data_IF_124903932080
#
_entry.id   IF_124903932080
#
_cell.length_a   1.000
_cell.length_b   1.000
_cell.length_c   1.000
_cell.angle_alpha   90.00
_cell.angle_beta   90.00
_cell.angle_gamma   90.00
#
_symmetry.space_group_name_H-M   'P 1'
#
loop_
_entity.id
_entity.type
_entity.pdbx_description
1 polymer ?
#
# COMPACT_ATOMS: atom_id res chain seq x y z
N UNK A 1 4.29 9.59 -55.47
CA UNK A 1 4.63 9.20 -54.02
C UNK A 1 6.62 8.85 -54.51
N UNK A 2 7.27 9.91 -53.70
CA UNK A 2 8.41 9.28 -53.46
C UNK A 2 9.12 8.32 -52.41
N UNK A 3 9.54 7.70 -52.95
CA UNK A 3 9.84 6.28 -52.24
C UNK A 3 10.71 6.45 -51.30
N UNK A 4 10.99 5.80 -50.18
CA UNK A 4 11.53 5.89 -49.07
C UNK A 4 13.02 4.75 -49.27
N UNK A 5 13.88 4.97 -49.52
CA UNK A 5 15.12 4.16 -49.21
C UNK A 5 15.45 3.31 -48.08
N UNK A 6 15.23 2.08 -48.26
CA UNK A 6 15.68 0.95 -47.04
C UNK A 6 16.86 1.51 -46.29
N UNK A 7 16.48 1.97 -44.95
CA UNK A 7 18.34 1.94 -44.11
C UNK A 7 18.25 3.54 -43.34
N UNK A 8 17.38 4.42 -43.28
CA UNK A 8 16.52 5.15 -42.01
C UNK A 8 15.98 4.95 -40.99
N UNK A 9 16.94 4.02 -40.10
CA UNK A 9 16.93 3.60 -38.12
C UNK A 9 16.42 5.17 -37.83
N UNK A 10 15.63 4.79 -36.98
CA UNK A 10 15.75 6.21 -36.38
C UNK A 10 16.51 6.95 -35.28
N UNK A 11 16.69 8.25 -36.57
CA UNK A 11 17.98 9.04 -36.01
C UNK A 11 18.18 8.94 -34.24
N UNK A 12 19.46 9.62 -33.60
CA UNK A 12 19.21 9.78 -32.38
C UNK A 12 18.33 10.36 -31.72
N UNK A 13 17.42 9.88 -30.91
CA UNK A 13 16.82 10.60 -30.17
C UNK A 13 17.04 11.91 -29.63
N UNK A 14 16.39 13.01 -29.63
CA UNK A 14 16.93 14.55 -29.04
C UNK A 14 16.82 14.84 -28.06
N UNK A 15 16.50 14.10 -27.60
CA UNK A 15 16.62 13.92 -25.62
C UNK A 15 16.59 13.07 -25.16
N UNK A 16 16.77 12.64 -23.69
CA UNK A 16 16.50 11.14 -23.07
C UNK A 16 15.24 11.34 -23.00
N UNK A 17 14.06 10.39 -23.19
CA UNK A 17 12.96 10.06 -22.45
C UNK A 17 12.62 9.23 -21.23
N UNK A 18 12.20 10.32 -20.02
CA UNK A 18 12.35 10.09 -19.06
C UNK A 18 11.62 8.45 -18.44
N UNK A 19 11.34 8.33 -16.87
CA UNK A 19 10.67 7.09 -16.81
C UNK A 19 9.57 7.42 -16.51
N UNK A 20 9.60 8.33 -15.45
CA UNK A 20 8.23 9.25 -14.94
C UNK A 20 8.57 10.63 -14.39
N UNK A 21 7.79 11.56 -14.58
CA UNK A 21 7.97 12.84 -14.28
C UNK A 21 6.46 13.54 -13.97
N UNK A 22 6.42 14.11 -12.75
CA UNK A 22 5.07 14.65 -12.26
C UNK A 22 4.50 15.66 -13.02
N UNK A 23 3.43 15.34 -13.31
CA UNK A 23 2.59 16.57 -13.80
C UNK A 23 1.82 17.53 -13.16
N UNK A 24 2.71 18.42 -13.18
CA UNK A 24 2.31 19.55 -12.08
C UNK A 24 1.65 20.75 -12.95
N UNK A 25 0.37 20.81 -13.34
CA UNK A 25 -0.48 21.72 -14.51
C UNK A 25 -1.51 22.43 -13.99
N UNK A 26 -2.10 21.77 -13.10
CA UNK A 26 -3.41 22.26 -12.60
C UNK A 26 -3.07 23.37 -10.78
N UNK A 27 -3.74 22.98 -10.06
CA UNK A 27 -3.92 24.14 -9.02
C UNK A 27 -2.77 23.84 -7.98
N UNK A 28 -1.74 23.16 -8.19
CA UNK A 28 -0.69 23.29 -7.00
C UNK A 28 0.08 23.84 -6.91
N UNK A 29 0.62 24.40 -7.94
CA UNK A 29 1.43 26.31 -7.50
C UNK A 29 0.24 27.31 -6.48
N UNK A 30 -1.23 27.50 -6.95
CA UNK A 30 -1.74 28.25 -6.41
C UNK A 30 -1.93 27.80 -4.95
N UNK A 31 -2.30 26.63 -4.96
CA UNK A 31 -2.12 26.06 -3.11
C UNK A 31 -0.84 26.36 -2.72
N UNK A 32 -0.16 25.73 -3.20
CA UNK A 32 1.33 26.07 -2.51
C UNK A 32 1.66 27.59 -1.98
N UNK A 33 1.47 28.29 -2.93
CA UNK A 33 1.51 29.73 -2.11
C UNK A 33 1.06 30.17 -0.96
N UNK A 34 -0.50 29.54 -1.33
CA UNK A 34 -1.66 29.77 -0.47
C UNK A 34 -1.21 29.42 0.92
N UNK A 35 -0.30 28.41 0.91
CA UNK A 35 0.39 27.91 2.02
C UNK A 35 1.41 28.79 3.06
N UNK A 36 2.16 29.07 1.87
CA UNK A 36 3.32 29.95 1.80
C UNK A 36 2.65 31.95 2.92
N UNK A 37 1.72 32.14 2.17
CA UNK A 37 1.29 32.93 2.17
C UNK A 37 -0.02 33.04 3.95
N UNK A 38 -0.60 32.11 3.81
CA UNK A 38 -1.20 32.41 5.32
C UNK A 38 -0.26 31.67 6.50
N UNK A 39 1.09 31.21 6.64
CA UNK A 39 1.73 30.83 7.40
C UNK A 39 1.22 29.64 7.59
N UNK A 40 0.19 28.83 7.22
CA UNK A 40 -0.10 27.14 7.25
C UNK A 40 1.43 25.90 6.26
N UNK A 41 2.23 25.97 7.15
CA UNK A 41 3.18 25.53 6.43
C UNK A 41 3.80 23.90 6.44
N UNK A 42 2.97 23.29 8.23
CA UNK A 42 3.43 22.13 8.67
C UNK A 42 1.71 21.36 8.51
N UNK A 43 2.08 20.44 9.36
CA UNK A 43 1.32 19.59 9.14
C UNK A 43 -0.28 19.70 9.76
N UNK A 44 -0.66 21.05 10.19
CA UNK A 44 -1.72 21.41 10.39
C UNK A 44 -2.15 22.87 9.49
N UNK A 45 -3.29 22.81 8.78
CA UNK A 45 -3.81 23.31 7.73
C UNK A 45 -5.37 23.24 6.93
N UNK A 46 -5.76 23.86 6.28
CA UNK A 46 -7.14 23.85 5.51
C UNK A 46 -6.85 22.32 4.78
N UNK A 47 -5.47 22.16 4.09
CA UNK A 47 -5.23 21.34 3.12
C UNK A 47 -5.53 20.22 3.36
N UNK A 48 -4.89 19.90 4.42
CA UNK A 48 -4.84 18.49 4.84
C UNK A 48 -6.22 18.17 5.80
N UNK A 49 -6.96 18.67 6.30
CA UNK A 49 -8.84 18.45 6.38
C UNK A 49 -9.33 18.45 5.07
N UNK A 50 -9.04 19.43 4.57
CA UNK A 50 -10.09 19.25 2.94
C UNK A 50 -9.76 17.81 1.83
N UNK A 51 -8.35 17.88 1.57
CA UNK A 51 -7.43 16.79 0.98
C UNK A 51 -8.48 15.38 1.72
N UNK A 52 -8.40 14.95 2.88
CA UNK A 52 -8.74 13.76 3.72
C UNK A 52 -10.20 14.19 2.94
N UNK A 53 -11.33 15.07 3.38
CA UNK A 53 -12.70 15.11 2.71
C UNK A 53 -12.68 14.39 1.54
N UNK A 54 -11.92 15.44 0.38
CA UNK A 54 -12.29 15.08 -0.85
C UNK A 54 -11.43 13.67 -1.26
N UNK A 55 -10.96 13.03 -0.62
CA UNK A 55 -10.59 11.80 -1.20
C UNK A 55 -11.08 11.05 -0.79
N UNK A 56 -11.67 11.10 1.11
CA UNK A 56 -13.21 10.03 1.18
C UNK A 56 -13.92 9.83 0.61
N UNK A 57 -14.28 11.18 0.21
CA UNK A 57 -15.66 11.00 -1.20
C UNK A 57 -15.67 10.92 -2.25
N UNK A 58 -14.03 10.96 -2.90
CA UNK A 58 -13.48 10.25 -4.04
C UNK A 58 -13.58 8.66 -4.26
N UNK A 59 -13.58 8.03 -3.03
CA UNK A 59 -12.82 6.73 -2.76
C UNK A 59 -14.38 5.56 -2.57
N UNK A 60 -15.43 7.05 -1.92
CA UNK A 60 -16.86 6.41 -1.72
C UNK A 60 -16.62 5.72 -0.01
N UNK A 61 -15.12 6.25 0.69
CA UNK A 61 -14.99 5.46 1.73
C UNK A 61 -15.73 6.63 3.51
N UNK A 62 -15.82 6.07 4.68
CA UNK A 62 -16.17 7.43 5.40
C UNK A 62 -15.15 8.07 5.96
N UNK A 63 -13.60 7.47 6.01
CA UNK A 63 -12.60 8.21 6.40
C UNK A 63 -11.81 7.75 6.00
N UNK A 64 -10.84 9.23 4.96
CA UNK A 64 -9.43 9.00 4.95
C UNK A 64 -8.48 9.77 5.84
N UNK A 65 -7.15 9.13 5.72
CA UNK A 65 -5.76 10.03 6.74
C UNK A 65 -4.90 9.86 6.01
N UNK A 66 -4.60 11.40 5.66
CA UNK A 66 -3.10 11.75 5.17
C UNK A 66 -2.05 11.52 6.01
N UNK A 67 -0.74 10.66 4.97
CA UNK A 67 0.06 10.57 6.26
C UNK A 67 1.82 11.06 4.92
N UNK A 68 2.35 11.03 5.80
CA UNK A 68 3.90 12.07 4.95
C UNK A 68 4.00 10.87 3.64
N UNK A 69 4.11 9.60 3.72
CA UNK A 69 4.25 8.20 2.77
C UNK A 69 3.81 7.32 3.24
N UNK A 70 3.78 6.55 1.85
CA UNK A 70 2.75 5.44 1.78
C UNK A 70 3.39 4.36 3.04
N UNK A 71 4.58 4.07 3.32
CA UNK A 71 5.29 3.56 4.25
C UNK A 71 4.81 3.67 6.18
N UNK A 72 4.65 4.95 5.98
CA UNK A 72 3.73 5.41 6.79
C UNK A 72 2.33 5.18 7.09
N UNK A 73 1.45 5.26 6.32
CA UNK A 73 0.21 4.72 6.20
C UNK A 73 0.31 3.09 6.33
N UNK A 74 1.17 2.52 5.51
CA UNK A 74 0.71 1.12 6.19
C UNK A 74 1.62 0.60 7.56
N UNK A 75 2.46 1.71 8.43
CA UNK A 75 2.73 1.26 9.58
C UNK A 75 2.03 1.31 10.45
N UNK A 76 1.33 2.80 9.97
CA UNK A 76 -0.18 3.13 10.95
C UNK A 76 -0.91 2.61 11.22
N UNK A 77 -1.44 1.83 10.09
CA UNK A 77 -2.08 0.68 9.30
C UNK A 77 -2.40 -0.68 10.31
N UNK A 78 -1.15 -1.03 10.30
CA UNK A 78 -0.66 -2.31 11.56
C UNK A 78 -1.07 -2.46 12.25
N UNK A 79 -0.45 -0.71 13.00
CA UNK A 79 -0.79 -0.76 14.69
C UNK A 79 -1.89 -0.52 15.34
N UNK A 80 -2.94 -0.14 13.84
CA UNK A 80 -4.41 0.01 14.15
C UNK A 80 -5.08 -1.36 13.87
N UNK A 81 -4.33 -2.22 13.25
CA UNK A 81 -4.82 -3.41 13.01
C UNK A 81 -5.04 -4.20 13.98
N UNK A 82 -3.90 -4.20 15.14
CA UNK A 82 -3.65 -5.21 16.12
C UNK A 82 -2.27 -5.57 16.06
N UNK A 83 -1.11 -5.70 14.94
CA UNK A 83 -0.28 -6.46 15.08
C UNK A 83 0.74 -6.36 15.75
N UNK A 84 1.16 -7.32 16.35
CA UNK A 84 1.89 -7.48 17.56
C UNK A 84 3.14 -7.66 17.17
N UNK A 85 4.09 -7.27 18.30
CA UNK A 85 5.88 -7.80 18.10
C UNK A 85 5.55 -9.15 17.90
N UNK A 86 6.26 -9.89 17.14
CA UNK A 86 6.34 -11.43 16.52
C UNK A 86 5.43 -12.03 15.75
N UNK A 87 4.34 -11.28 15.36
CA UNK A 87 3.13 -11.86 14.91
C UNK A 87 3.80 -12.15 12.83
N UNK A 88 3.01 -12.94 12.87
CA UNK A 88 3.08 -12.79 10.56
C UNK A 88 2.37 -12.18 10.15
N UNK A 89 3.07 -11.80 9.48
CA UNK A 89 1.78 -10.95 8.42
C UNK A 89 2.31 -11.56 6.86
N UNK A 90 1.30 -11.66 5.92
CA UNK A 90 1.37 -12.45 4.80
C UNK A 90 1.79 -11.38 3.94
N UNK A 91 2.37 -11.42 3.49
CA UNK A 91 3.15 -10.44 1.99
C UNK A 91 3.12 -11.25 0.83
N UNK A 92 2.61 -11.09 -0.68
CA UNK A 92 3.26 -11.35 -1.64
C UNK A 92 4.64 -11.40 -1.97
N UNK A 93 5.49 -12.43 -2.36
CA UNK A 93 6.91 -12.53 -2.63
C UNK A 93 7.47 -11.39 -3.76
N UNK A 94 6.62 -11.34 -4.35
CA UNK A 94 6.89 -9.94 -5.72
C UNK A 94 5.88 -8.57 -5.57
N UNK A 95 6.92 -7.87 -4.64
CA UNK A 95 6.33 -6.52 -4.28
C UNK A 95 7.64 -5.26 -3.91
N UNK A 96 6.87 -4.12 -3.77
CA UNK A 96 7.88 -3.24 -3.56
C UNK A 96 8.16 -3.57 -2.24
N UNK A 97 9.85 -2.69 -1.66
CA UNK A 97 10.15 -3.35 -0.47
C UNK A 97 9.27 -2.69 0.98
N UNK A 98 8.70 -1.57 1.00
CA UNK A 98 8.03 -1.28 1.82
C UNK A 98 6.96 -1.80 2.75
N UNK A 99 6.32 -2.75 2.10
CA UNK A 99 5.14 -3.43 3.00
C UNK A 99 6.00 -4.36 4.07
N UNK A 100 6.99 -5.17 3.51
CA UNK A 100 7.72 -5.91 4.42
C UNK A 100 8.67 -4.84 5.29
N UNK A 101 8.81 -3.91 5.17
CA UNK A 101 9.98 -3.35 5.76
C UNK A 101 8.70 -2.40 6.61
N UNK A 102 7.52 -2.19 6.99
CA UNK A 102 6.20 -1.60 7.80
C UNK A 102 5.85 -2.98 8.39
N UNK A 103 6.11 -4.05 8.15
CA UNK A 103 5.95 -4.90 8.89
C UNK A 103 6.97 -4.84 9.76
N UNK A 104 8.51 -5.11 9.24
CA UNK A 104 9.69 -5.48 10.38
C UNK A 104 9.65 -3.97 11.46
N UNK A 105 8.61 -2.25 10.92
CA UNK A 105 9.02 -1.54 12.08
C UNK A 105 8.26 -1.71 13.09
N UNK A 106 7.07 -2.86 13.22
CA UNK A 106 6.54 -3.18 14.47
C UNK A 106 6.63 -3.99 15.33
N UNK A 107 7.46 -4.90 14.42
CA UNK A 107 8.21 -5.81 15.18
C UNK A 107 7.68 -7.51 14.69
N UNK A 108 7.11 -7.38 14.24
CA UNK A 108 6.28 -8.35 13.27
C UNK A 108 7.24 -8.97 12.49
N UNK A 109 7.00 -10.18 11.44
CA UNK A 109 7.75 -11.33 10.60
C UNK A 109 7.06 -11.06 9.22
N UNK A 110 7.44 -10.91 8.46
CA UNK A 110 6.84 -11.27 6.83
C UNK A 110 6.95 -12.54 6.44
N UNK A 111 5.85 -13.04 6.43
CA UNK A 111 5.74 -14.62 5.58
C UNK A 111 4.85 -14.34 4.31
N UNK A 112 6.20 -14.46 3.46
CA UNK A 112 6.02 -14.53 1.74
C UNK A 112 4.90 -15.79 1.17
N UNK A 113 4.38 -15.64 0.61
CA UNK A 113 3.20 -16.66 -0.54
C UNK A 113 3.51 -16.10 -1.90
N UNK A 114 3.27 -17.19 -2.50
CA UNK A 114 4.13 -16.76 -3.98
C UNK A 114 2.74 -15.94 -4.50
N UNK A 115 3.06 -15.48 -5.80
CA UNK A 115 2.25 -14.51 -6.68
C UNK A 115 1.62 -15.37 -8.29
N UNK A 116 0.47 -15.01 -8.65
CA UNK A 116 0.15 -15.45 -9.85
C UNK A 116 0.82 -15.21 -10.86
N UNK A 117 0.98 -16.06 -11.94
CA UNK A 117 1.34 -15.92 -12.83
C UNK A 117 1.42 -15.13 -13.68
N UNK A 118 0.31 -15.13 -13.83
CA UNK A 118 -0.54 -14.23 -15.06
C UNK A 118 -0.94 -12.39 -14.71
N UNK A 119 -0.94 -12.15 -13.41
CA UNK A 119 -1.50 -10.97 -12.70
C UNK A 119 -0.16 -10.77 -11.39
N UNK A 120 0.19 -11.20 -11.37
CA UNK A 120 1.44 -10.99 -10.18
C UNK A 120 0.89 -10.14 -9.27
N UNK A 121 0.09 -10.85 -8.62
CA UNK A 121 -0.56 -10.54 -7.49
C UNK A 121 -0.34 -11.31 -6.53
N UNK A 122 -0.51 -11.84 -5.58
CA UNK A 122 -0.72 -12.56 -4.60
C UNK A 122 -1.58 -13.67 -5.28
N UNK A 123 -0.96 -15.02 -5.06
CA UNK A 123 -1.68 -16.40 -5.98
C UNK A 123 -2.73 -16.84 -4.62
N UNK A 124 -4.21 -16.83 -4.80
CA UNK A 124 -5.35 -17.61 -3.73
C UNK A 124 -5.20 -18.65 -3.68
N UNK A 125 -4.72 -19.72 -4.93
CA UNK A 125 -4.36 -20.63 -4.03
C UNK A 125 -3.28 -20.92 -3.58
N UNK A 126 -2.14 -20.81 -4.02
CA UNK A 126 -0.74 -20.62 -2.93
C UNK A 126 -1.26 -20.30 -1.50
N UNK A 127 -1.81 -19.17 -1.31
CA UNK A 127 -2.46 -18.38 -0.39
C UNK A 127 -3.19 -19.82 0.86
N UNK A 128 -4.35 -20.48 -0.04
CA UNK A 128 -5.24 -21.30 0.98
C UNK A 128 -4.55 -22.24 0.65
N UNK A 129 -3.49 -22.65 -0.08
CA UNK A 129 -2.78 -23.93 0.62
C UNK A 129 -2.05 -23.67 1.69
N UNK A 130 -0.89 -22.72 1.78
CA UNK A 130 -0.21 -22.27 3.14
C UNK A 130 -1.31 -22.71 4.49
N UNK A 131 -2.65 -21.59 3.95
CA UNK A 131 -3.16 -21.69 5.47
C UNK A 131 -4.24 -22.77 5.86
N UNK A 132 -3.82 -23.65 5.03
CA UNK A 132 -4.54 -24.77 5.16
C UNK A 132 -3.67 -26.66 5.44
N UNK A 133 -2.38 -25.96 4.89
CA UNK A 133 -0.80 -27.43 5.06
C UNK A 133 -0.79 -26.76 6.38
N UNK A 134 -0.25 -25.55 6.14
CA UNK A 134 1.41 -25.04 7.29
C UNK A 134 0.42 -23.88 8.69
N UNK A 135 -0.79 -24.30 8.19
CA UNK A 135 -1.34 -23.31 9.29
C UNK A 135 -2.71 -24.38 10.20
N UNK A 136 -2.67 -23.97 11.69
CA UNK A 136 -3.51 -24.38 12.05
C UNK A 136 -4.12 -23.70 13.20
N UNK A 137 -5.28 -23.69 14.27
CA UNK A 137 -6.76 -22.69 14.97
C UNK A 137 -5.88 -23.35 15.50
N UNK A 138 -5.54 -22.34 16.40
CA UNK A 138 -5.59 -22.78 18.54
C UNK A 138 -5.82 -21.43 19.25
N UNK A 139 -7.38 -21.78 20.01
CA UNK A 139 -7.56 -20.86 21.42
C UNK A 139 -8.44 -19.45 20.43
N UNK A 140 -8.50 -20.15 18.93
CA UNK A 140 -9.45 -18.61 18.25
C UNK A 140 -8.13 -17.56 17.18
N UNK A 141 -7.16 -18.25 17.25
CA UNK A 141 -6.13 -17.68 16.65
C UNK A 141 -5.26 -18.57 15.81
N UNK A 142 -4.82 -18.13 14.65
CA UNK A 142 -4.47 -18.72 13.22
C UNK A 142 -2.77 -18.78 13.55
N UNK A 143 -2.00 -20.08 13.80
CA UNK A 143 -0.88 -20.16 14.12
C UNK A 143 -0.29 -20.58 12.94
N UNK A 144 1.26 -20.68 12.55
CA UNK A 144 2.01 -21.12 11.20
C UNK A 144 2.30 -22.55 12.58
N UNK A 145 2.34 -23.16 11.76
CA UNK A 145 3.30 -24.92 12.06
C UNK A 145 4.62 -24.94 12.29
N UNK A 146 5.14 -23.85 11.84
CA UNK A 146 6.40 -23.88 11.66
C UNK A 146 7.11 -22.48 12.60
N UNK A 147 6.22 -21.70 12.66
CA UNK A 147 6.48 -20.64 13.62
C UNK A 147 5.74 -19.99 14.20
N UNK A 148 5.74 -18.33 14.39
CA UNK A 148 4.48 -18.23 15.16
C UNK A 148 2.99 -17.32 15.05
N UNK A 149 2.18 -17.11 15.62
CA UNK A 149 0.75 -16.82 15.23
C UNK A 149 1.04 -15.78 13.82
N UNK A 150 -0.09 -16.50 12.86
CA UNK A 150 -0.34 -15.35 11.91
C UNK A 150 -1.39 -14.22 12.29
N UNK A 151 -1.19 -12.99 11.84
CA UNK A 151 -1.98 -12.00 12.19
C UNK A 151 -3.31 -12.37 11.17
N UNK A 152 -3.77 -12.82 11.40
CA UNK A 152 -5.29 -13.19 10.52
C UNK A 152 -6.61 -13.18 11.49
N UNK A 153 -6.58 -12.53 12.64
CA UNK A 153 -7.70 -11.90 13.02
C UNK A 153 -8.64 -11.72 12.46
N UNK A 154 -10.07 -12.43 12.10
CA UNK A 154 -11.05 -11.85 11.72
C UNK A 154 -11.64 -10.50 12.08
N UNK A 155 -11.78 -9.35 11.55
CA UNK A 155 -11.93 -8.16 12.58
C UNK A 155 -13.32 -8.90 13.55
N UNK A 156 -13.29 -8.32 14.88
CA UNK A 156 -14.12 -8.72 15.94
C UNK A 156 -15.04 -7.52 15.75
N UNK A 157 -15.84 -8.05 14.22
CA UNK A 157 -17.42 -7.07 14.03
C UNK A 157 -18.31 -8.40 13.64
N UNK A 158 -19.08 -8.10 15.21
CA UNK A 158 -20.49 -9.04 15.10
C UNK A 158 -20.73 -10.26 16.25
N UNK A 159 -20.15 -10.19 17.25
CA UNK A 159 -20.32 -10.12 19.00
C UNK A 159 -21.31 -9.32 20.05
N UNK A 160 -21.26 -8.13 19.30
CA UNK A 160 -22.29 -6.93 20.10
C UNK A 160 -23.40 -6.49 19.66
N UNK A 161 -24.21 -7.53 19.14
CA UNK A 161 -25.84 -6.92 18.76
C UNK A 161 -26.57 -8.54 19.10
N UNK A 162 -26.52 -8.85 20.27
CA UNK A 162 -27.52 -9.45 21.12
C UNK A 162 -27.71 -9.19 22.31
N UNK A 163 -28.34 -8.39 22.67
CA UNK A 163 -28.94 -7.54 24.05
C UNK A 163 -29.45 -5.98 23.68
#
# INVERSE_FOLDING_TARGET
MPSRAPGSGPGPLASPVPLCVPNIGGNERTYVEQCLTTGWVSSVGPFVERFEREFAAALGVAHAVATNSGTAALHTALLLAGVRRGDEVILPSLTFIAPANAVRYVGAWPTFVDVDQDYWQLDPGELSAFLRDDCKVSAGELHNRHSTPVTCQPSRRSQSSMD
#
